data_IF_095473800562
#
_entry.id   IF_095473800562
#
_cell.length_a   1.000
_cell.length_b   1.000
_cell.length_c   1.000
_cell.angle_alpha   90.00
_cell.angle_beta   90.00
_cell.angle_gamma   90.00
#
_symmetry.space_group_name_H-M   'P 1'
#
loop_
_entity.id
_entity.type
_entity.pdbx_description
1 polymer ?
#
# COMPACT_ATOMS: atom_id res chain seq x y z
N UNK A 1 -54.62 0.14 86.24
CA UNK A 1 -55.30 1.07 85.26
C UNK A 1 -54.96 0.74 83.81
N UNK A 2 -55.90 0.41 83.07
CA UNK A 2 -56.14 -0.24 82.27
C UNK A 2 -56.37 0.71 80.94
N UNK A 3 -55.41 0.03 79.89
CA UNK A 3 -55.92 0.28 78.26
C UNK A 3 -55.61 -0.56 76.98
N UNK A 4 -56.75 -1.12 77.11
CA UNK A 4 -57.26 -1.89 75.95
C UNK A 4 -56.39 -1.79 74.75
N UNK A 5 -56.00 -3.42 74.52
CA UNK A 5 -55.78 -3.76 73.46
C UNK A 5 -57.08 -3.44 72.31
N UNK A 6 -56.78 -2.57 71.26
CA UNK A 6 -58.29 -2.07 70.21
C UNK A 6 -58.03 -3.20 69.17
N UNK A 7 -59.35 -3.83 69.03
CA UNK A 7 -59.30 -5.08 67.88
C UNK A 7 -59.48 -4.10 66.52
N UNK A 8 -58.89 -5.11 65.36
CA UNK A 8 -58.45 -4.93 64.02
C UNK A 8 -60.61 -4.75 63.59
N UNK A 9 -60.63 -3.30 63.29
CA UNK A 9 -62.19 -3.29 63.04
C UNK A 9 -62.02 -3.74 61.46
N UNK A 10 -63.19 -4.25 61.03
CA UNK A 10 -63.12 -4.82 59.48
C UNK A 10 -63.91 -3.71 58.48
N UNK A 11 -63.84 -2.48 59.12
CA UNK A 11 -64.76 -1.63 57.91
C UNK A 11 -63.75 -0.69 57.03
N UNK A 12 -62.66 -0.63 57.37
CA UNK A 12 -61.06 -0.38 56.77
C UNK A 12 -61.17 -0.95 54.99
N UNK A 13 -61.27 -2.14 54.81
CA UNK A 13 -61.32 -2.88 53.29
C UNK A 13 -61.98 -2.78 52.47
N UNK A 14 -63.53 -2.50 52.83
CA UNK A 14 -64.35 -1.90 51.95
C UNK A 14 -63.67 -0.68 51.17
N UNK A 15 -64.20 0.44 51.96
CA UNK A 15 -63.69 1.44 50.87
C UNK A 15 -62.06 1.41 50.00
N UNK A 16 -61.20 0.63 50.84
CA UNK A 16 -60.19 0.75 49.62
C UNK A 16 -60.76 -0.21 48.18
N UNK A 17 -61.07 -1.73 48.72
CA UNK A 17 -61.40 -1.98 47.56
C UNK A 17 -62.26 -1.51 46.80
N UNK A 18 -63.34 -0.61 47.06
CA UNK A 18 -63.86 0.61 46.11
C UNK A 18 -63.23 1.59 45.65
N UNK A 19 -62.06 2.00 45.88
CA UNK A 19 -61.51 2.85 45.96
C UNK A 19 -60.27 2.75 44.88
N UNK A 20 -60.15 0.95 44.36
CA UNK A 20 -59.28 0.45 43.57
C UNK A 20 -60.72 0.33 42.39
N UNK A 21 -61.58 -0.16 42.76
CA UNK A 21 -62.85 -0.68 41.64
C UNK A 21 -63.09 0.62 40.76
N UNK A 22 -63.15 1.80 41.51
CA UNK A 22 -63.85 3.17 41.35
C UNK A 22 -62.42 3.67 40.50
N UNK A 23 -60.81 3.32 40.78
CA UNK A 23 -59.97 4.48 39.93
C UNK A 23 -59.51 3.04 38.72
N UNK A 24 -59.68 1.99 38.63
CA UNK A 24 -59.85 0.83 37.44
C UNK A 24 -60.86 1.18 36.45
N UNK A 25 -61.96 1.48 37.21
CA UNK A 25 -63.58 2.20 35.91
C UNK A 25 -62.95 3.16 35.75
N UNK A 26 -62.64 3.86 36.12
CA UNK A 26 -61.84 5.45 35.42
C UNK A 26 -60.81 5.21 34.59
N UNK A 27 -59.55 4.55 34.61
CA UNK A 27 -59.08 4.43 33.38
C UNK A 27 -59.43 3.34 32.37
N UNK A 28 -60.31 2.52 32.73
CA UNK A 28 -61.12 2.13 31.58
C UNK A 28 -61.79 2.84 30.72
N UNK A 29 -62.27 3.97 31.71
CA UNK A 29 -63.26 4.87 30.85
C UNK A 29 -62.21 5.72 30.20
N UNK A 30 -61.50 6.52 30.85
CA UNK A 30 -60.47 7.27 29.91
C UNK A 30 -59.58 6.69 28.65
N UNK A 31 -59.28 5.74 28.87
CA UNK A 31 -58.51 4.54 27.38
C UNK A 31 -60.14 4.67 26.40
N UNK A 32 -60.90 4.11 26.56
CA UNK A 32 -61.90 3.87 25.98
C UNK A 32 -61.96 5.33 25.06
N UNK A 33 -62.24 6.37 25.88
CA UNK A 33 -62.89 7.88 25.47
C UNK A 33 -61.33 8.54 24.43
N UNK A 34 -60.24 7.64 24.85
CA UNK A 34 -59.19 8.27 24.31
C UNK A 34 -59.24 7.70 22.85
N UNK A 35 -59.48 6.72 22.88
CA UNK A 35 -59.19 5.43 21.74
C UNK A 35 -60.80 5.89 20.61
N UNK A 36 -61.74 5.74 20.41
CA UNK A 36 -62.87 6.02 20.10
C UNK A 36 -62.40 7.45 19.34
N UNK A 37 -62.11 8.42 19.77
CA UNK A 37 -61.63 9.96 18.87
C UNK A 37 -61.14 9.55 17.67
N UNK A 38 -59.84 8.70 17.94
CA UNK A 38 -59.12 8.08 16.81
C UNK A 38 -59.86 7.06 16.32
N UNK A 39 -60.67 6.28 16.13
CA UNK A 39 -61.37 5.08 15.79
C UNK A 39 -62.06 6.18 14.30
N UNK A 40 -63.03 7.23 15.42
CA UNK A 40 -64.01 7.54 14.40
C UNK A 40 -63.05 8.79 13.56
N UNK A 41 -61.46 9.11 13.47
CA UNK A 41 -61.15 9.90 12.88
C UNK A 41 -60.48 8.69 11.55
N UNK A 42 -60.51 7.60 11.97
CA UNK A 42 -60.10 6.81 10.34
C UNK A 42 -61.22 6.17 10.11
N UNK A 43 -62.41 5.77 10.16
CA UNK A 43 -63.72 5.87 9.92
C UNK A 43 -64.27 6.78 8.81
N UNK A 44 -63.87 8.15 9.21
CA UNK A 44 -64.42 9.42 8.01
C UNK A 44 -63.94 9.03 6.80
N UNK A 45 -64.01 8.51 5.40
CA UNK A 45 -63.68 8.17 4.56
C UNK A 45 -63.58 9.50 3.73
N UNK A 46 -63.92 10.32 3.97
CA UNK A 46 -63.34 12.16 3.43
C UNK A 46 -62.16 12.51 4.59
N UNK A 47 -61.44 11.84 5.43
CA UNK A 47 -60.52 12.11 6.20
C UNK A 47 -59.18 12.22 5.88
N UNK A 48 -58.58 13.22 4.46
CA UNK A 48 -57.43 13.03 3.83
C UNK A 48 -56.35 13.00 4.77
N UNK A 49 -56.37 14.05 6.08
CA UNK A 49 -55.28 14.21 7.17
C UNK A 49 -54.57 12.77 7.89
N UNK A 50 -55.29 12.07 7.46
CA UNK A 50 -54.50 10.71 7.41
C UNK A 50 -54.18 9.39 6.65
N UNK A 51 -54.19 10.66 5.13
CA UNK A 51 -53.56 9.87 4.11
C UNK A 51 -52.18 9.72 4.08
N UNK A 52 -51.36 8.90 3.96
CA UNK A 52 -50.10 8.72 3.22
C UNK A 52 -49.74 10.07 2.43
N UNK A 53 -49.41 11.18 1.96
CA UNK A 53 -49.01 11.93 1.32
C UNK A 53 -48.03 11.60 0.77
N UNK A 54 -47.20 11.12 -0.69
CA UNK A 54 -46.84 11.25 -1.12
C UNK A 54 -45.67 12.30 -1.12
N UNK A 55 -44.33 12.51 -0.35
CA UNK A 55 -43.21 12.74 0.31
C UNK A 55 -42.12 12.66 -1.26
N UNK A 56 -42.02 13.93 -1.89
CA UNK A 56 -40.98 14.18 -2.26
C UNK A 56 -39.48 13.75 -1.66
N UNK A 57 -38.98 12.93 -2.74
CA UNK A 57 -37.27 12.61 -2.10
C UNK A 57 -36.96 13.91 -2.07
N UNK A 58 -35.50 14.33 -1.59
CA UNK A 58 -34.84 14.97 -1.06
C UNK A 58 -33.59 14.18 -2.50
N UNK A 59 -33.59 15.65 -3.40
CA UNK A 59 -32.64 15.44 -4.48
C UNK A 59 -30.78 15.65 -4.20
N UNK A 60 -30.20 14.85 -4.33
CA UNK A 60 -28.76 14.00 -3.32
C UNK A 60 -28.33 15.71 -3.98
N UNK A 61 -28.25 16.39 -5.27
CA UNK A 61 -27.54 17.33 -5.66
C UNK A 61 -27.86 18.29 -5.31
N UNK A 62 -28.85 18.77 -5.09
CA UNK A 62 -29.44 20.04 -4.17
C UNK A 62 -28.68 19.85 -2.57
N UNK A 63 -29.54 19.15 -2.14
CA UNK A 63 -28.62 18.63 -0.76
C UNK A 63 -27.26 18.74 -0.52
N UNK A 64 -26.47 18.91 -1.70
CA UNK A 64 -24.83 18.78 -1.17
C UNK A 64 -23.88 19.49 -2.42
N UNK A 65 -24.25 20.98 -1.99
CA UNK A 65 -23.32 21.75 -3.08
C UNK A 65 -21.82 20.90 -3.81
N UNK A 66 -20.98 20.80 -2.88
CA UNK A 66 -20.11 19.25 -3.30
C UNK A 66 -20.46 18.67 -4.66
N UNK A 67 -21.67 17.91 -4.15
CA UNK A 67 -21.96 16.98 -5.39
C UNK A 67 -22.55 17.90 -6.42
N UNK A 68 -23.17 18.88 -6.68
CA UNK A 68 -23.47 19.76 -7.58
C UNK A 68 -22.40 20.03 -8.31
N UNK A 69 -21.36 20.85 -8.09
CA UNK A 69 -19.69 20.91 -8.15
C UNK A 69 -19.37 19.55 -9.28
N UNK A 70 -19.37 18.89 -8.41
CA UNK A 70 -19.20 17.38 -9.17
C UNK A 70 -20.01 17.14 -10.27
N UNK A 71 -21.37 17.31 -10.26
CA UNK A 71 -22.13 16.85 -11.49
C UNK A 71 -22.32 18.36 -12.22
N UNK A 72 -22.01 19.19 -12.40
CA UNK A 72 -21.19 20.55 -13.14
C UNK A 72 -20.41 20.29 -13.88
N UNK A 73 -18.84 19.34 -13.45
CA UNK A 73 -18.16 19.52 -14.00
C UNK A 73 -17.90 18.15 -15.35
N UNK A 74 -18.35 16.99 -14.35
CA UNK A 74 -18.97 16.23 -15.63
C UNK A 74 -19.40 16.38 -16.71
N UNK A 75 -20.33 17.03 -16.01
CA UNK A 75 -21.55 17.54 -17.83
C UNK A 75 -20.63 18.38 -18.62
N UNK A 76 -19.76 19.23 -18.22
CA UNK A 76 -18.58 20.50 -18.77
C UNK A 76 -17.50 19.33 -19.54
N UNK A 77 -16.83 18.13 -18.92
CA UNK A 77 -16.20 17.33 -19.51
C UNK A 77 -16.88 16.43 -20.65
N UNK A 78 -17.98 15.99 -20.33
CA UNK A 78 -18.63 15.33 -21.55
C UNK A 78 -18.78 16.38 -22.62
N UNK A 79 -19.29 16.99 -22.51
CA UNK A 79 -19.33 18.55 -23.96
C UNK A 79 -18.38 18.87 -24.33
N UNK A 80 -17.49 18.62 -23.34
CA UNK A 80 -15.87 19.44 -24.12
C UNK A 80 -14.87 18.02 -24.74
N UNK A 81 -15.92 16.70 -24.53
CA UNK A 81 -15.32 15.04 -25.21
C UNK A 81 -13.89 14.72 -24.64
N UNK A 82 -13.51 15.63 -23.43
CA UNK A 82 -12.99 15.17 -22.02
C UNK A 82 -13.07 14.02 -21.78
N UNK A 83 -12.48 12.58 -22.21
CA UNK A 83 -12.75 11.43 -20.87
C UNK A 83 -12.48 11.10 -19.81
N UNK A 84 -12.82 11.21 -18.87
CA UNK A 84 -12.56 11.43 -16.73
C UNK A 84 -11.55 9.99 -16.88
N UNK A 85 -12.19 9.03 -17.48
CA UNK A 85 -11.19 7.68 -17.37
C UNK A 85 -9.90 7.85 -18.14
N UNK A 86 -10.07 7.95 -19.57
CA UNK A 86 -8.59 8.42 -20.20
C UNK A 86 -7.58 9.15 -19.63
N UNK A 87 -6.89 8.67 -19.13
CA UNK A 87 -5.64 9.75 -18.38
C UNK A 87 -4.40 10.07 -19.57
N UNK A 88 -4.79 10.90 -20.38
CA UNK A 88 -3.69 11.36 -21.40
C UNK A 88 -2.72 11.32 -20.76
N UNK A 89 -2.23 12.40 -19.93
CA UNK A 89 -0.71 12.47 -19.59
C UNK A 89 -0.47 11.56 -19.05
N UNK A 90 -0.90 10.26 -18.22
CA UNK A 90 -0.17 9.22 -17.64
C UNK A 90 0.16 8.28 -18.78
N UNK A 91 -0.77 8.08 -19.88
CA UNK A 91 -0.68 7.36 -20.93
C UNK A 91 0.84 7.94 -21.52
N UNK A 92 1.09 9.27 -21.97
CA UNK A 92 2.31 10.31 -22.81
C UNK A 92 3.75 9.81 -21.53
N UNK A 93 3.57 9.53 -20.29
CA UNK A 93 4.50 9.16 -19.46
C UNK A 93 4.84 7.52 -19.82
N UNK A 94 3.86 6.96 -19.53
CA UNK A 94 4.13 5.39 -20.23
C UNK A 94 4.99 5.25 -21.71
N UNK A 95 4.22 6.31 -22.86
CA UNK A 95 4.83 5.58 -23.55
C UNK A 95 6.85 6.55 -23.98
N UNK A 96 6.61 8.09 -23.14
CA UNK A 96 8.25 7.91 -22.89
C UNK A 96 9.09 7.00 -22.18
N UNK A 97 8.58 6.39 -20.86
CA UNK A 97 9.10 5.20 -20.42
C UNK A 97 9.13 4.30 -21.37
N UNK A 98 8.88 3.64 -22.25
CA UNK A 98 8.35 2.93 -23.70
C UNK A 98 9.75 2.89 -24.11
N UNK A 99 9.63 3.77 -24.66
CA UNK A 99 10.52 4.66 -25.66
C UNK A 99 11.99 4.58 -25.67
N UNK A 100 11.84 4.92 -23.88
CA UNK A 100 13.25 5.01 -23.37
C UNK A 100 14.19 3.73 -23.41
N UNK A 101 13.17 3.11 -22.90
CA UNK A 101 13.48 1.08 -22.87
C UNK A 101 13.82 0.64 -23.96
N UNK A 102 13.12 1.39 -24.86
CA UNK A 102 13.29 0.89 -26.62
C UNK A 102 14.74 1.50 -27.06
N UNK A 103 14.88 2.37 -26.59
CA UNK A 103 15.99 3.53 -27.54
C UNK A 103 17.75 2.94 -26.45
N UNK A 104 17.12 2.27 -25.40
CA UNK A 104 18.37 1.61 -24.56
C UNK A 104 18.96 0.98 -24.98
N UNK A 105 17.45 -0.05 -25.11
CA UNK A 105 17.99 -1.73 -25.88
C UNK A 105 18.77 -1.99 -27.26
N UNK A 106 18.12 -0.71 -28.10
CA UNK A 106 18.10 -0.57 -29.69
C UNK A 106 20.07 -0.29 -29.62
N UNK A 107 19.98 0.66 -27.94
CA UNK A 107 21.79 1.24 -28.31
C UNK A 107 22.20 0.86 -27.58
N UNK A 108 21.99 -0.71 -26.74
CA UNK A 108 22.91 -1.59 -25.98
C UNK A 108 22.91 -2.47 -27.31
N UNK A 109 22.11 -3.46 -28.62
CA UNK A 109 22.30 -3.87 -29.74
C UNK A 109 23.29 -3.23 -30.77
N UNK A 110 22.96 -1.69 -31.14
CA UNK A 110 24.45 -1.21 -31.52
C UNK A 110 25.14 -0.85 -31.46
N UNK A 111 25.81 -0.70 -30.15
CA UNK A 111 27.00 -1.33 -29.36
C UNK A 111 28.24 -2.26 -29.75
N UNK A 112 28.19 -2.41 -30.59
CA UNK A 112 29.25 -4.11 -30.59
C UNK A 112 30.52 -3.18 -30.25
N UNK A 113 31.01 -3.92 -29.06
CA UNK A 113 31.91 -3.95 -27.81
C UNK A 113 32.00 -3.10 -26.87
N UNK A 114 30.10 -3.28 -26.44
CA UNK A 114 30.57 -3.32 -24.63
C UNK A 114 31.56 -4.62 -24.46
N UNK A 115 32.93 -3.94 -24.52
CA UNK A 115 34.03 -5.50 -23.85
C UNK A 115 33.11 -5.37 -22.82
N UNK A 116 33.12 -6.72 -23.05
CA UNK A 116 32.62 -7.84 -21.97
C UNK A 116 33.55 -7.59 -20.50
N UNK A 117 33.11 -8.09 -19.31
CA UNK A 117 33.73 -8.16 -18.30
C UNK A 117 34.91 -9.25 -18.19
N UNK A 118 35.29 -10.51 -19.29
CA UNK A 118 36.06 -11.36 -19.32
C UNK A 118 36.97 -11.03 -20.13
N UNK A 119 36.51 -9.88 -21.54
CA UNK A 119 37.40 -9.53 -22.63
C UNK A 119 38.60 -7.86 -22.12
N UNK A 120 37.77 -7.36 -20.84
CA UNK A 120 38.61 -6.61 -20.11
C UNK A 120 39.69 -7.08 -19.88
N UNK A 121 38.99 -8.48 -18.75
CA UNK A 121 40.15 -9.37 -18.20
C UNK A 121 41.34 -9.83 -19.03
N UNK A 122 41.33 -10.75 -20.19
CA UNK A 122 42.15 -10.69 -21.19
C UNK A 122 43.03 -9.92 -21.51
N UNK A 123 42.69 -8.79 -21.87
CA UNK A 123 43.13 -7.61 -21.86
C UNK A 123 44.45 -7.18 -21.08
N UNK A 124 43.58 -6.80 -20.18
CA UNK A 124 44.54 -6.58 -19.10
C UNK A 124 46.23 -8.00 -18.82
N UNK A 125 45.34 -8.92 -18.79
CA UNK A 125 46.26 -10.31 -19.10
C UNK A 125 47.77 -10.29 -20.01
N UNK A 126 46.82 -10.06 -21.28
CA UNK A 126 47.73 -9.67 -22.70
C UNK A 126 48.90 -8.87 -22.36
N UNK A 127 48.31 -7.54 -21.57
CA UNK A 127 49.42 -6.65 -21.28
C UNK A 127 50.09 -7.24 -19.95
N UNK A 128 49.59 -7.36 -18.86
CA UNK A 128 50.94 -7.91 -17.98
C UNK A 128 52.34 -9.02 -18.50
N UNK A 129 51.47 -9.74 -19.61
CA UNK A 129 52.67 -10.72 -20.50
C UNK A 129 53.45 -10.38 -21.15
N UNK A 130 52.95 -8.58 -22.18
CA UNK A 130 53.64 -8.21 -22.79
C UNK A 130 55.00 -7.32 -21.90
N UNK A 131 54.09 -7.30 -20.90
CA UNK A 131 55.47 -5.93 -20.03
C UNK A 131 56.72 -7.43 -19.17
N UNK A 132 55.80 -8.02 -19.37
CA UNK A 132 57.06 -9.28 -18.50
C UNK A 132 57.59 -9.60 -19.61
N UNK A 133 57.40 -10.23 -20.67
CA UNK A 133 58.26 -10.28 -22.40
C UNK A 133 59.24 -9.41 -22.35
N UNK A 134 58.84 -8.18 -22.55
CA UNK A 134 59.96 -6.69 -22.84
C UNK A 134 60.82 -6.55 -21.50
N UNK A 135 60.38 -6.83 -20.32
CA UNK A 135 61.24 -7.31 -18.81
C UNK A 135 62.30 -8.36 -19.00
N UNK A 136 62.23 -9.18 -19.72
CA UNK A 136 62.65 -10.37 -20.29
C UNK A 136 63.32 -10.38 -21.41
N UNK A 137 63.50 -9.37 -22.37
CA UNK A 137 64.03 -9.52 -23.39
C UNK A 137 65.34 -9.18 -23.27
N UNK A 138 65.56 -8.10 -22.33
CA UNK A 138 66.84 -7.06 -22.36
C UNK A 138 68.32 -8.48 -21.84
N UNK A 139 67.29 -9.86 -20.50
CA UNK A 139 67.75 -10.24 -19.84
C UNK A 139 68.48 -11.75 -21.04
N UNK A 140 67.51 -12.23 -21.64
CA UNK A 140 67.65 -13.15 -22.46
C UNK A 140 68.94 -12.87 -23.83
N UNK A 141 68.20 -11.60 -24.35
CA UNK A 141 69.94 -10.76 -25.33
C UNK A 141 70.95 -11.43 -24.92
N UNK A 142 71.32 -11.00 -23.01
CA UNK A 142 72.27 -10.93 -22.48
C UNK A 142 73.21 -12.06 -22.25
N UNK A 143 71.84 -13.08 -21.78
CA UNK A 143 72.54 -14.42 -21.33
C UNK A 143 72.26 -15.18 -23.47
N UNK A 144 72.43 -14.77 -24.16
CA UNK A 144 72.62 -15.31 -25.37
C UNK A 144 73.34 -14.88 -26.08
N UNK A 145 74.52 -13.69 -25.99
CA UNK A 145 75.49 -12.81 -25.95
C UNK A 145 76.41 -13.34 -25.11
N UNK A 146 76.61 -13.59 -23.97
CA UNK A 146 77.47 -13.71 -22.97
C UNK A 146 78.12 -15.64 -23.24
N UNK A 147 79.65 -15.73 -23.50
CA UNK A 147 79.65 -17.03 -23.63
C UNK A 147 79.13 -17.79 -22.72
N UNK A 148 79.14 -19.29 -23.37
CA UNK A 148 78.70 -20.38 -22.41
C UNK A 148 79.37 -20.88 -21.46
N UNK A 149 80.78 -20.35 -21.23
CA UNK A 149 81.99 -20.82 -20.53
C UNK A 149 81.75 -19.64 -19.53
N UNK A 150 81.17 -18.58 -19.51
CA UNK A 150 81.00 -17.27 -18.80
C UNK A 150 79.74 -17.49 -18.07
N UNK A 151 78.48 -18.07 -18.57
CA UNK A 151 77.02 -18.74 -18.30
C UNK A 151 77.42 -19.61 -17.41
N UNK A 152 78.57 -20.76 -17.69
CA UNK A 152 78.68 -21.88 -16.61
C UNK A 152 79.20 -21.20 -15.25
N UNK A 153 80.42 -20.69 -15.58
CA UNK A 153 81.17 -20.56 -14.26
C UNK A 153 80.35 -19.43 -13.34
N UNK A 154 79.46 -18.98 -13.75
CA UNK A 154 78.04 -17.59 -13.22
C UNK A 154 77.68 -18.74 -12.14
N UNK A 155 76.99 -20.02 -12.72
CA UNK A 155 75.70 -20.90 -12.67
C UNK A 155 76.64 -21.38 -11.48
N UNK A 156 77.76 -22.31 -11.46
CA UNK A 156 78.67 -22.93 -11.07
C UNK A 156 78.75 -21.77 -8.97
N UNK A 157 79.54 -20.76 -9.45
CA UNK A 157 79.31 -19.68 -8.43
C UNK A 157 78.18 -19.77 -7.49
N UNK A 158 77.19 -19.19 -7.68
CA UNK A 158 76.08 -19.15 -7.28
C UNK A 158 75.42 -20.21 -6.69
N UNK A 159 75.57 -21.55 -7.41
CA UNK A 159 75.09 -22.46 -6.50
C UNK A 159 75.94 -23.23 -5.49
N UNK A 160 77.69 -23.20 -5.29
CA UNK A 160 78.71 -22.77 -4.26
C UNK A 160 78.10 -22.16 -3.24
N UNK A 161 77.57 -20.14 -3.30
CA UNK A 161 76.91 -19.57 -2.15
C UNK A 161 75.67 -20.17 -1.17
N UNK A 162 74.85 -20.65 -2.50
CA UNK A 162 73.72 -21.49 -1.52
C UNK A 162 73.71 -23.20 -1.12
N UNK A 163 74.83 -23.53 -1.07
CA UNK A 163 75.73 -24.55 -0.63
C UNK A 163 75.62 -24.83 0.79
N UNK A 164 76.10 -23.34 1.73
CA UNK A 164 76.87 -23.66 2.71
C UNK A 164 75.88 -23.01 3.92
N UNK A 165 74.53 -23.11 3.61
CA UNK A 165 73.48 -22.72 4.53
C UNK A 165 72.70 -23.76 5.12
N UNK A 166 72.75 -24.62 5.23
CA UNK A 166 72.15 -26.24 5.40
C UNK A 166 73.05 -26.52 6.96
N UNK A 167 73.87 -26.63 7.26
CA UNK A 167 74.00 -27.74 8.46
C UNK A 167 75.34 -26.80 9.13
N UNK A 168 74.48 -26.54 10.39
CA UNK A 168 75.06 -26.41 11.54
C UNK A 168 73.57 -27.39 12.43
N UNK A 169 73.96 -28.25 12.50
CA UNK A 169 74.31 -29.25 14.06
C UNK A 169 74.31 -29.06 15.63
N UNK A 170 74.13 -29.97 15.98
CA UNK A 170 73.81 -29.91 18.04
C UNK A 170 72.44 -30.36 18.02
#
# INVERSE_FOLDING_TARGET
DDDVIDAPTEKENTIDMLSHSLQEKVILRERKSSNSDLDKRLSDPGNDELLIKPKKLANPCIASPARMAVHKELLLNYKLGKNVLDKPELNKVFEKVKEKHRVQEWESQKKPNKRTSLEMKLEQQASRLKEQEDSMKPIKEKAEKESELSRIQSKILSKSVNGTAGNKKV
#
